data_IF_068209403601
#
_entry.id   IF_068209403601
#
_cell.length_a   1.000
_cell.length_b   1.000
_cell.length_c   1.000
_cell.angle_alpha   90.00
_cell.angle_beta   90.00
_cell.angle_gamma   90.00
#
_symmetry.space_group_name_H-M   'P 1'
#
loop_
_entity.id
_entity.type
_entity.pdbx_description
1 polymer ?
#
# COMPACT_ATOMS: atom_id res chain seq x y z
N UNK A 1 1.68 14.17 18.01
CA UNK A 1 1.90 13.10 18.13
C UNK A 1 2.72 12.43 17.00
N UNK A 2 3.58 12.56 17.00
CA UNK A 2 3.99 12.32 15.86
C UNK A 2 4.53 10.56 15.35
N UNK A 3 3.33 9.81 16.34
CA UNK A 3 3.03 9.03 15.01
C UNK A 3 2.03 9.31 14.14
N UNK A 4 0.93 10.06 14.27
CA UNK A 4 -0.12 11.06 13.38
C UNK A 4 0.22 11.06 12.23
N UNK A 5 1.01 12.07 12.28
CA UNK A 5 1.44 12.18 10.28
C UNK A 5 2.27 11.09 9.35
N UNK A 6 2.55 9.83 9.96
CA UNK A 6 2.61 8.97 9.31
C UNK A 6 1.67 7.86 9.02
N UNK A 7 0.70 8.09 9.37
CA UNK A 7 -0.40 7.11 9.35
C UNK A 7 -1.45 7.96 8.27
N UNK A 8 -1.30 9.42 7.88
CA UNK A 8 -2.41 10.17 7.46
C UNK A 8 -2.34 11.11 6.62
N UNK A 9 -3.08 11.63 5.70
CA UNK A 9 -3.01 12.74 4.90
C UNK A 9 -3.98 13.39 4.73
N UNK A 10 -4.37 14.58 4.70
CA UNK A 10 -5.57 15.20 4.01
C UNK A 10 -5.16 15.73 2.53
N UNK A 11 -6.06 15.54 1.39
CA UNK A 11 -5.60 16.56 0.06
C UNK A 11 -6.96 17.04 0.08
N UNK A 12 -6.78 18.21 -0.89
CA UNK A 12 -7.76 19.26 -1.09
C UNK A 12 -8.33 19.34 -2.10
N UNK A 13 -9.17 17.89 -2.26
CA UNK A 13 -9.88 17.66 -3.47
C UNK A 13 -10.98 16.23 -2.75
N UNK A 14 -12.45 16.35 -2.92
CA UNK A 14 -13.42 15.91 -2.73
C UNK A 14 -14.56 15.42 -3.08
N UNK A 15 -15.50 15.38 -2.84
CA UNK A 15 -16.78 14.55 -3.62
C UNK A 15 -17.15 15.56 -4.44
N UNK A 16 -16.63 16.57 -4.98
CA UNK A 16 -16.78 17.96 -6.08
C UNK A 16 -16.28 17.46 -7.26
N UNK A 17 -15.12 16.60 -6.89
CA UNK A 17 -14.08 16.13 -7.76
C UNK A 17 -14.21 14.82 -8.11
N UNK A 18 -15.24 14.38 -7.83
CA UNK A 18 -15.33 12.57 -8.13
C UNK A 18 -15.03 11.62 -7.09
N UNK A 19 -14.22 12.23 -6.20
CA UNK A 19 -13.25 11.22 -5.00
C UNK A 19 -13.96 10.48 -4.16
N UNK A 20 -14.06 8.89 -4.43
CA UNK A 20 -14.48 8.56 -3.11
C UNK A 20 -13.72 7.59 -2.56
N UNK A 21 -14.34 7.63 -1.22
CA UNK A 21 -13.92 6.42 -0.51
C UNK A 21 -13.70 4.99 -0.89
N UNK A 22 -12.43 4.44 -0.58
CA UNK A 22 -11.41 3.34 -1.21
C UNK A 22 -11.22 3.84 -2.37
N UNK A 23 -10.69 5.02 -2.83
CA UNK A 23 -9.85 5.64 -4.03
C UNK A 23 -8.24 5.16 -3.66
N UNK A 24 -7.90 4.93 -5.38
CA UNK A 24 -5.98 4.66 -4.47
C UNK A 24 -5.32 6.08 -4.61
N UNK A 25 -4.54 6.09 -4.16
CA UNK A 25 -3.79 7.57 -4.27
C UNK A 25 -2.15 6.79 -4.18
N UNK A 26 -1.44 8.00 -5.24
CA UNK A 26 -0.43 7.22 -5.84
C UNK A 26 0.30 8.23 -5.83
N UNK A 27 1.83 8.33 -6.28
CA UNK A 27 2.90 9.31 -6.36
C UNK A 27 3.86 8.54 -7.38
N UNK A 28 4.74 9.65 -7.82
CA UNK A 28 5.56 8.97 -8.89
C UNK A 28 6.71 7.87 -8.55
N UNK A 29 6.56 7.49 -6.87
CA UNK A 29 7.63 6.32 -6.98
C UNK A 29 6.21 4.86 -6.37
N UNK A 30 5.03 5.78 -6.66
CA UNK A 30 4.16 4.41 -6.93
C UNK A 30 3.08 4.60 -5.57
N UNK A 31 2.30 3.42 -4.88
CA UNK A 31 1.38 3.77 -3.56
C UNK A 31 1.67 4.75 -2.57
N UNK A 32 0.94 5.89 -2.69
CA UNK A 32 0.75 6.44 -1.15
C UNK A 32 0.19 6.08 -0.28
N UNK A 33 -1.30 5.41 -0.84
CA UNK A 33 -2.59 5.00 0.45
C UNK A 33 -3.54 4.94 -0.14
N UNK A 34 -4.82 5.15 0.35
CA UNK A 34 -6.33 5.14 0.12
C UNK A 34 -7.15 5.98 0.64
N UNK A 35 -7.83 6.67 -0.32
CA UNK A 35 -9.23 7.60 1.08
C UNK A 35 -9.85 6.47 1.78
N UNK A 36 -10.29 7.38 2.69
CA UNK A 36 -10.67 6.67 4.00
C UNK A 36 -12.05 7.29 3.93
N UNK A 37 -11.92 8.69 3.94
CA UNK A 37 -13.52 9.77 4.33
C UNK A 37 -12.94 10.64 3.18
N UNK A 38 -14.10 10.79 2.94
CA UNK A 38 -14.42 12.13 1.71
C UNK A 38 -15.25 13.33 2.35
N UNK A 39 -14.99 14.65 2.56
CA UNK A 39 -16.01 15.44 2.48
C UNK A 39 -16.33 16.68 1.16
N UNK A 40 -16.77 17.76 0.53
CA UNK A 40 -17.04 17.84 -0.56
C UNK A 40 -15.85 18.45 -1.33
N UNK A 41 -14.49 19.25 -0.50
CA UNK A 41 -13.69 19.90 -1.02
C UNK A 41 -11.95 18.99 -0.54
N UNK A 42 -12.45 18.35 0.22
CA UNK A 42 -11.44 17.67 1.01
C UNK A 42 -11.20 16.23 1.22
N UNK A 43 -10.35 15.14 1.06
CA UNK A 43 -10.54 14.14 1.55
C UNK A 43 -9.09 13.84 2.83
N UNK A 44 -9.65 12.64 3.09
CA UNK A 44 -8.70 11.94 4.50
C UNK A 44 -8.00 10.67 3.43
N UNK A 45 -6.81 10.52 3.28
CA UNK A 45 -6.10 9.54 2.88
C UNK A 45 -5.01 8.10 4.21
N UNK A 46 -5.26 7.29 4.17
CA UNK A 46 -4.38 6.57 5.05
C UNK A 46 -3.40 6.00 4.08
N UNK A 47 -2.09 6.27 4.52
CA UNK A 47 -1.16 6.16 3.94
C UNK A 47 -0.81 4.58 4.39
N UNK A 48 0.04 3.69 3.15
CA UNK A 48 0.41 2.91 3.38
C UNK A 48 1.63 2.53 4.50
N UNK A 49 2.14 3.36 5.35
CA UNK A 49 2.32 3.13 6.09
C UNK A 49 1.79 2.90 7.48
N UNK A 50 0.28 2.90 7.80
CA UNK A 50 -0.55 2.73 8.50
C UNK A 50 -0.62 1.37 8.72
N UNK A 51 -0.44 1.45 9.90
CA UNK A 51 -0.40 -0.40 10.88
C UNK A 51 -1.98 -0.81 9.93
N UNK A 52 -2.50 0.27 10.67
CA UNK A 52 -4.36 -0.12 9.84
C UNK A 52 -4.52 -0.52 8.11
N UNK A 53 -3.10 0.04 7.21
CA UNK A 53 -3.08 0.30 5.81
C UNK A 53 -3.31 -1.49 5.49
N UNK A 54 -3.66 -2.06 4.70
CA UNK A 54 -3.49 -3.41 4.24
C UNK A 54 -3.92 -3.54 2.52
N UNK A 55 -3.35 -4.50 1.58
CA UNK A 55 -3.41 -4.75 0.84
C UNK A 55 -2.84 -5.81 -0.03
N UNK A 56 -3.93 -6.72 -1.08
CA UNK A 56 -3.21 -7.40 -1.95
C UNK A 56 -1.99 -7.16 -2.55
N UNK A 57 -0.56 -7.79 -2.82
CA UNK A 57 0.43 -7.40 -3.43
C UNK A 57 0.46 -8.63 -4.34
N UNK A 58 1.91 -8.68 -5.23
CA UNK A 58 2.59 -9.83 -5.49
C UNK A 58 3.93 -9.23 -5.57
N UNK A 59 4.85 -10.21 -5.50
CA UNK A 59 6.25 -9.49 -6.17
C UNK A 59 6.54 -9.52 -7.67
N UNK A 60 6.86 -8.78 -8.20
CA UNK A 60 7.26 -8.52 -9.49
C UNK A 60 7.46 -9.60 -10.59
N UNK A 61 6.55 -9.91 -11.32
CA UNK A 61 7.27 -10.70 -12.21
C UNK A 61 6.66 -12.25 -11.66
N UNK A 62 5.98 -12.34 -10.60
CA UNK A 62 5.19 -13.47 -9.71
C UNK A 62 3.58 -12.84 -9.38
N UNK A 63 3.29 -13.67 -10.14
CA UNK A 63 1.42 -14.09 -10.20
C UNK A 63 0.72 -14.53 -9.21
N UNK A 64 1.87 -15.48 -7.87
CA UNK A 64 0.95 -15.42 -6.58
C UNK A 64 0.75 -14.45 -5.67
N UNK A 65 -0.59 -14.33 -4.80
CA UNK A 65 -0.79 -13.05 -4.04
C UNK A 65 0.33 -13.06 -2.76
N UNK A 66 0.52 -11.55 -2.21
CA UNK A 66 0.89 -11.70 -1.12
C UNK A 66 -0.21 -11.24 0.03
N UNK A 67 0.80 -10.70 0.86
CA UNK A 67 0.19 -9.51 2.15
C UNK A 67 0.75 -8.44 2.33
N UNK A 68 0.53 -7.47 2.50
CA UNK A 68 1.03 -6.36 2.33
C UNK A 68 0.35 -5.50 3.40
N UNK A 69 1.15 -4.83 4.84
CA UNK A 69 0.73 -4.23 5.91
C UNK A 69 1.53 -3.42 6.27
N UNK A 70 1.07 -2.16 6.53
CA UNK A 70 1.90 -1.22 7.13
C UNK A 70 2.02 -1.46 8.48
N UNK A 71 3.32 -0.66 9.03
CA UNK A 71 3.35 -1.10 10.66
C UNK A 71 3.33 -0.10 11.19
N UNK A 72 3.79 0.23 12.67
CA UNK A 72 4.29 1.46 13.70
C UNK A 72 5.72 1.81 13.03
N UNK A 73 5.59 3.17 12.62
CA UNK A 73 6.47 3.70 12.03
C UNK A 73 7.71 4.44 13.73
N UNK A 74 9.09 3.95 13.70
CA UNK A 74 9.62 4.59 14.40
C UNK A 74 10.97 5.96 13.95
N UNK A 75 11.06 6.61 14.50
CA UNK A 75 12.20 7.73 14.35
C UNK A 75 11.88 8.51 13.34
N UNK A 76 12.71 8.79 12.31
CA UNK A 76 12.75 9.71 10.53
C UNK A 76 12.67 9.11 10.02
N UNK A 77 13.68 7.45 10.11
CA UNK A 77 13.79 6.70 9.15
C UNK A 77 13.04 6.23 7.95
N UNK A 78 13.87 5.38 6.92
CA UNK A 78 12.81 5.27 6.26
C UNK A 78 11.77 4.72 6.20
N UNK A 79 10.63 4.74 5.84
CA UNK A 79 9.02 3.96 6.04
C UNK A 79 9.26 2.64 6.13
N UNK A 80 8.37 1.77 6.22
CA UNK A 80 8.44 0.24 6.22
C UNK A 80 6.78 -0.42 6.59
N UNK A 81 6.81 -1.27 6.01
CA UNK A 81 5.85 -2.29 6.11
C UNK A 81 6.26 -3.72 6.00
N UNK A 82 5.17 -4.51 6.16
CA UNK A 82 5.65 -5.80 6.15
C UNK A 82 4.85 -6.56 5.20
N UNK A 83 5.87 -8.00 4.68
CA UNK A 83 5.26 -8.62 3.75
C UNK A 83 4.53 -10.01 4.20
N UNK A 84 3.76 -10.50 4.24
CA UNK A 84 3.45 -12.32 4.61
C UNK A 84 2.83 -12.86 3.49
N UNK A 85 2.88 -14.43 3.94
CA UNK A 85 2.33 -15.03 2.66
C UNK A 85 3.33 -15.61 1.54
N UNK A 86 4.15 -15.23 1.79
CA UNK A 86 5.56 -15.37 0.30
C UNK A 86 5.74 -16.23 0.44
N UNK A 87 5.54 -17.00 -0.89
CA UNK A 87 5.89 -18.58 -1.30
C UNK A 87 7.31 -19.10 -0.73
N UNK A 88 8.21 -20.14 -0.27
CA UNK A 88 8.75 -20.42 0.04
C UNK A 88 10.17 -20.46 -0.96
N UNK A 89 10.04 -20.84 -2.48
CA UNK A 89 10.61 -20.71 -3.51
C UNK A 89 11.22 -19.40 -3.98
N UNK A 90 10.80 -18.29 -3.27
CA UNK A 90 11.39 -16.84 -3.41
C UNK A 90 12.10 -16.87 -2.60
N UNK A 91 13.42 -15.85 -3.66
CA UNK A 91 14.36 -15.94 -2.82
C UNK A 91 15.06 -14.03 -2.58
N UNK A 92 14.95 -13.59 -1.70
CA UNK A 92 15.73 -12.36 -1.62
C UNK A 92 16.82 -11.62 -0.99
N UNK A 93 17.51 -10.97 -1.65
CA UNK A 93 18.74 -10.96 -0.94
C UNK A 93 19.32 -9.27 -0.80
N UNK A 94 20.06 -9.02 -0.34
CA UNK A 94 20.74 -7.12 -0.23
C UNK A 94 21.15 -6.70 -1.47
N UNK A 95 21.31 -7.53 -2.69
CA UNK A 95 22.42 -6.98 -4.10
C UNK A 95 20.99 -6.80 -5.08
N UNK A 96 20.06 -8.09 -4.64
CA UNK A 96 19.10 -8.07 -5.97
C UNK A 96 17.34 -8.00 -4.84
N UNK A 97 17.59 -6.95 -4.32
CA UNK A 97 15.99 -6.76 -3.47
C UNK A 97 14.45 -6.78 -4.32
N UNK A 98 14.21 -7.75 -4.06
CA UNK A 98 12.67 -8.34 -4.44
C UNK A 98 11.66 -7.16 -4.60
N UNK A 99 11.01 -7.02 -6.12
CA UNK A 99 10.41 -5.31 -5.79
C UNK A 99 8.79 -6.03 -5.64
N UNK A 100 7.97 -5.74 -4.76
CA UNK A 100 6.60 -5.54 -4.03
C UNK A 100 5.97 -4.79 -5.03
N UNK A 101 4.54 -5.18 -5.77
CA UNK A 101 3.88 -4.35 -6.53
C UNK A 101 2.21 -4.67 -5.76
N UNK A 102 1.44 -3.62 -6.31
CA UNK A 102 0.09 -3.83 -5.89
C UNK A 102 -0.48 -4.90 -7.28
N UNK A 103 -1.73 -5.40 -6.93
CA UNK A 103 -2.17 -6.70 -7.88
C UNK A 103 -3.82 -5.77 -8.13
N UNK A 104 -4.62 -6.35 -9.09
CA UNK A 104 -5.98 -6.66 -9.23
C UNK A 104 -6.84 -6.47 -8.01
N UNK A 105 -5.91 -7.73 -7.61
CA UNK A 105 -6.76 -8.42 -6.40
C UNK A 105 -7.43 -7.05 -5.15
N UNK A 106 -8.80 -7.11 -4.77
CA UNK A 106 -9.07 -6.17 -3.79
C UNK A 106 -9.23 -4.87 -4.50
N UNK A 107 -9.48 -4.97 -5.70
CA UNK A 107 -10.18 -4.08 -6.73
C UNK A 107 -9.69 -2.70 -6.80
N UNK A 108 -9.50 -2.10 -5.71
CA UNK A 108 -9.36 -0.39 -5.60
C UNK A 108 -7.47 -0.16 -6.27
N UNK A 109 -6.66 -0.46 -6.43
CA UNK A 109 -5.60 -0.34 -7.12
C UNK A 109 -5.27 -1.05 -8.71
N UNK A 110 -4.52 -0.43 -9.28
CA UNK A 110 -4.10 -1.13 -10.64
C UNK A 110 -2.99 -2.12 -10.29
N UNK A 111 -3.08 -3.17 -11.22
CA UNK A 111 -1.80 -3.59 -10.85
C UNK A 111 -0.63 -3.47 -11.34
N UNK A 112 0.66 -3.73 -10.80
CA UNK A 112 1.85 -2.90 -10.51
C UNK A 112 2.38 -1.47 -10.67
N UNK A 113 1.81 -1.26 -9.65
CA UNK A 113 2.36 0.32 -8.81
C UNK A 113 3.32 -0.56 -7.89
N UNK A 114 4.31 -0.01 -7.67
CA UNK A 114 5.26 -0.11 -6.93
C UNK A 114 5.14 0.57 -5.13
N UNK A 115 4.66 -0.71 -4.38
CA UNK A 115 4.83 -0.72 -2.92
C UNK A 115 6.00 -0.73 -1.98
N UNK A 116 7.29 -1.06 -2.38
CA UNK A 116 8.50 -1.14 -1.74
C UNK A 116 9.19 -2.10 -2.09
N UNK A 117 10.59 -2.33 -1.55
CA UNK A 117 11.77 -3.54 -1.38
C UNK A 117 11.56 -4.03 -0.35
N UNK A 118 12.13 -6.07 -1.21
CA UNK A 118 12.32 -6.75 0.50
C UNK A 118 13.52 -7.43 -0.30
N UNK A 119 14.37 -6.83 0.95
CA UNK A 119 16.23 -7.21 0.81
C UNK A 119 16.35 -8.76 1.88
N UNK A 120 15.15 -9.17 2.09
CA UNK A 120 15.09 -10.37 2.90
C UNK A 120 13.69 -11.21 3.46
N UNK A 121 14.07 -12.64 3.23
CA UNK A 121 12.50 -13.35 3.50
C UNK A 121 12.79 -14.24 4.87
N UNK A 122 12.14 -14.60 5.45
CA UNK A 122 12.19 -15.66 6.65
C UNK A 122 10.96 -16.27 6.89
N UNK A 123 11.41 -17.71 6.98
CA UNK A 123 9.76 -18.63 7.24
C UNK A 123 9.36 -17.70 8.32
N UNK A 124 7.93 -17.72 7.93
CA UNK A 124 6.82 -17.15 8.85
C UNK A 124 6.35 -18.52 9.94
N UNK A 125 5.74 -17.95 10.98
CA UNK A 125 5.17 -18.45 12.05
C UNK A 125 4.77 -19.93 11.68
N UNK A 126 4.28 -20.06 10.73
CA UNK A 126 3.80 -22.02 10.08
C UNK A 126 4.75 -22.40 9.57
N UNK A 127 5.75 -22.08 9.04
CA UNK A 127 6.95 -22.42 8.45
C UNK A 127 6.59 -22.77 6.70
N UNK A 128 5.42 -22.84 6.50
CA UNK A 128 4.34 -22.76 5.30
C UNK A 128 4.99 -21.55 4.13
N UNK A 129 4.76 -20.48 4.92
CA UNK A 129 5.61 -19.29 4.16
C UNK A 129 6.39 -18.43 4.77
N UNK A 130 6.77 -17.60 3.70
CA UNK A 130 7.88 -16.51 4.20
C UNK A 130 6.91 -15.10 4.45
N UNK A 131 8.08 -14.26 5.62
CA UNK A 131 7.62 -12.92 5.83
C UNK A 131 8.93 -11.87 5.72
N UNK A 132 8.73 -10.93 5.59
CA UNK A 132 9.77 -9.99 5.41
C UNK A 132 9.50 -8.60 5.59
N UNK A 133 10.38 -7.92 5.84
CA UNK A 133 10.20 -6.34 5.68
C UNK A 133 10.00 -5.80 4.58
N UNK A 134 9.43 -5.23 4.35
CA UNK A 134 8.87 -3.75 3.15
C UNK A 134 9.67 -2.70 3.29
N UNK A 135 10.33 -2.14 2.70
CA UNK A 135 11.18 -0.65 2.39
C UNK A 135 10.39 -0.07 2.24
N UNK A 136 9.74 1.05 2.37
CA UNK A 136 9.10 1.90 1.57
C UNK A 136 10.05 2.71 0.58
N UNK A 137 9.68 3.81 0.26
CA UNK A 137 9.85 5.13 -0.91
C UNK A 137 10.15 5.82 0.61
N UNK A 138 11.15 6.88 0.69
CA UNK A 138 11.33 7.94 1.67
C UNK A 138 10.83 8.95 1.62
N UNK A 139 10.43 9.62 -0.41
CA UNK A 139 9.39 10.35 -0.88
C UNK A 139 8.60 10.82 0.00
N UNK A 140 7.43 9.27 0.69
CA UNK A 140 6.59 9.35 1.49
C UNK A 140 6.48 10.55 2.41
N UNK A 141 7.62 10.68 2.75
CA UNK A 141 8.06 11.42 3.92
C UNK A 141 7.71 12.95 3.64
N UNK A 142 7.42 13.34 2.23
CA UNK A 142 8.14 14.88 1.81
C UNK A 142 6.91 14.97 0.22
N UNK A 143 5.62 14.26 0.58
CA UNK A 143 5.16 14.63 -0.37
C UNK A 143 4.26 15.89 -0.52
N UNK A 144 4.21 16.23 -1.94
CA UNK A 144 3.90 17.66 -2.27
C UNK A 144 2.52 17.81 -2.95
N UNK A 145 2.48 16.25 -3.74
CA UNK A 145 1.76 16.39 -4.66
C UNK A 145 1.37 14.75 -4.79
N UNK A 146 -0.12 14.66 -5.24
CA UNK A 146 -0.43 12.87 -5.10
C UNK A 146 -1.52 12.82 -6.62
N UNK A 147 -1.39 11.81 -6.76
CA UNK A 147 -2.72 11.68 -8.13
C UNK A 147 -3.79 11.02 -7.29
N UNK A 148 -5.23 11.09 -7.56
CA UNK A 148 -6.24 10.21 -7.10
C UNK A 148 -6.57 9.48 -8.35
N UNK A 149 -6.86 8.12 -8.31
CA UNK A 149 -7.28 7.21 -9.33
C UNK A 149 -8.74 7.45 -8.76
N UNK A 150 -9.57 7.49 -10.01
CA UNK A 150 -10.67 7.66 -10.17
C UNK A 150 -11.25 6.43 -11.05
N UNK A 151 -11.77 5.19 -10.69
CA UNK A 151 -12.51 4.35 -11.53
C UNK A 151 -13.51 5.02 -12.17
N UNK A 152 -13.11 4.86 -13.50
CA UNK A 152 -13.91 5.02 -14.95
C UNK A 152 -15.49 3.88 -15.02
N UNK A 153 -15.00 2.27 -14.00
CA UNK A 153 -16.10 1.49 -13.98
C UNK A 153 -16.11 1.33 -12.38
N UNK A 154 -16.52 1.83 -11.19
CA UNK A 154 -16.37 1.41 -10.02
C UNK A 154 -16.56 0.40 -9.57
N UNK A 155 -16.30 -0.89 -8.97
CA UNK A 155 -16.67 -2.24 -8.25
C UNK A 155 -17.68 -1.57 -7.40
N UNK A 156 -18.79 -2.34 -7.29
CA UNK A 156 -20.52 -1.92 -6.67
C UNK A 156 -19.78 -3.40 -5.42
N UNK A 157 -19.03 -2.78 -4.43
CA UNK A 157 -18.84 -3.65 -3.20
C UNK A 157 -20.22 -4.29 -2.41
N UNK A 158 -21.45 -3.01 -2.26
CA UNK A 158 -22.70 -3.31 -2.28
C UNK A 158 -23.61 -4.07 -2.29
N UNK A 159 -23.03 -4.62 -3.52
CA UNK A 159 -24.02 -5.65 -4.15
C UNK A 159 -23.63 -7.25 -4.10
N UNK A 160 -22.59 -7.40 -2.93
CA UNK A 160 -22.10 -9.04 -2.52
C UNK A 160 -22.42 -9.20 -1.23
N UNK A 161 -23.46 -8.52 -0.94
CA UNK A 161 -23.42 -9.04 0.50
C UNK A 161 -25.24 -9.79 0.28
N UNK A 162 -24.81 -11.46 0.78
CA UNK A 162 -25.90 -11.62 1.27
C UNK A 162 -27.66 -11.44 1.64
#
# INVERSE_FOLDING_TARGET
DLSAWWQQLVIRKGEDYGITAGAAVIFAGGVVGRVVEVNAFTSRVELISSPNFRMAASFEGDIRPVVYQGVPQSGFGRPTGEVRDAPQDLVANTQDPLRLVSTRLGGTFPPGLMIGSVSWLEPGSTGIFQAGTVQLDKRLLSLQEVSVLIPLNPLNYDRDVP
#
